data_IF_438808187193
#
_entry.id   IF_438808187193
#
_cell.length_a   1.000
_cell.length_b   1.000
_cell.length_c   1.000
_cell.angle_alpha   90.00
_cell.angle_beta   90.00
_cell.angle_gamma   90.00
#
_symmetry.space_group_name_H-M   'P 1'
#
loop_
_entity.id
_entity.type
_entity.pdbx_description
1 polymer ?
#
# COMPACT_ATOMS: atom_id res chain seq x y z
N UNK A 1 -41.07 -16.27 -41.78
CA UNK A 1 -40.78 -16.34 -40.24
C UNK A 1 -39.69 -15.87 -40.49
N UNK A 2 -38.74 -16.19 -41.22
CA UNK A 2 -37.03 -15.50 -41.20
C UNK A 2 -37.01 -14.18 -40.73
N UNK A 3 -37.54 -12.86 -40.90
CA UNK A 3 -37.68 -11.91 -40.29
C UNK A 3 -37.67 -11.63 -38.87
N UNK A 4 -38.22 -12.58 -38.19
CA UNK A 4 -38.69 -12.47 -37.00
C UNK A 4 -38.03 -12.76 -36.09
N UNK A 5 -37.10 -14.47 -36.61
CA UNK A 5 -35.73 -14.77 -36.24
C UNK A 5 -34.37 -14.17 -36.18
N UNK A 6 -34.75 -12.73 -37.60
CA UNK A 6 -33.42 -12.08 -37.38
C UNK A 6 -33.49 -11.21 -36.19
N UNK A 7 -34.49 -10.66 -35.67
CA UNK A 7 -34.91 -9.51 -34.61
C UNK A 7 -34.53 -10.05 -33.40
N UNK A 8 -34.67 -11.47 -33.05
CA UNK A 8 -34.61 -12.15 -32.06
C UNK A 8 -33.22 -12.35 -31.76
N UNK A 9 -32.45 -12.61 -32.85
CA UNK A 9 -30.83 -12.71 -32.75
C UNK A 9 -30.25 -11.37 -32.44
N UNK A 10 -30.60 -10.77 -33.13
CA UNK A 10 -29.97 -8.87 -32.65
C UNK A 10 -30.53 -8.36 -31.63
N UNK A 11 -31.45 -8.72 -30.60
CA UNK A 11 -31.65 -8.48 -29.58
C UNK A 11 -30.49 -9.32 -28.31
N UNK A 12 -30.60 -10.56 -28.62
CA UNK A 12 -29.92 -11.44 -27.96
C UNK A 12 -28.53 -11.34 -27.74
N UNK A 13 -28.04 -10.71 -28.63
CA UNK A 13 -26.47 -10.48 -28.70
C UNK A 13 -25.97 -8.97 -27.73
N UNK A 14 -27.22 -8.23 -28.18
CA UNK A 14 -26.99 -6.66 -27.03
C UNK A 14 -27.29 -6.64 -25.74
N UNK A 15 -27.43 -8.19 -24.96
CA UNK A 15 -28.34 -8.32 -23.97
C UNK A 15 -26.56 -8.98 -23.47
N UNK A 16 -25.87 -9.60 -23.45
CA UNK A 16 -24.37 -10.76 -23.66
C UNK A 16 -23.50 -9.63 -23.08
N UNK A 17 -23.37 -8.36 -23.74
CA UNK A 17 -22.60 -6.96 -23.24
C UNK A 17 -22.36 -6.48 -22.29
N UNK A 18 -23.32 -6.83 -21.24
CA UNK A 18 -23.53 -5.41 -20.18
C UNK A 18 -23.19 -6.24 -18.34
N UNK A 19 -22.24 -7.63 -18.58
CA UNK A 19 -21.19 -8.01 -17.74
C UNK A 19 -19.52 -7.18 -17.93
N UNK A 20 -19.75 -6.09 -17.43
CA UNK A 20 -18.59 -5.33 -16.98
C UNK A 20 -18.49 -6.46 -15.44
N UNK A 21 -17.74 -7.18 -15.94
CA UNK A 21 -17.18 -7.66 -14.54
C UNK A 21 -16.13 -6.43 -14.17
N UNK A 22 -16.95 -6.03 -12.91
CA UNK A 22 -16.03 -5.64 -11.70
C UNK A 22 -15.23 -7.03 -11.03
N UNK A 23 -14.27 -6.63 -11.30
CA UNK A 23 -13.36 -7.38 -10.40
C UNK A 23 -13.16 -7.56 -8.93
N UNK A 24 -13.95 -8.09 -8.34
CA UNK A 24 -14.42 -8.54 -7.17
C UNK A 24 -12.39 -8.99 -6.85
N UNK A 25 -12.11 -8.09 -6.46
CA UNK A 25 -10.78 -8.33 -5.31
C UNK A 25 -11.40 -9.22 -4.18
N UNK A 26 -11.10 -10.24 -4.77
CA UNK A 26 -10.82 -11.36 -3.46
C UNK A 26 -10.57 -10.88 -2.47
N UNK A 27 -11.26 -9.76 -1.74
CA UNK A 27 -11.02 -9.79 0.24
C UNK A 27 -10.88 -10.80 0.40
N UNK A 28 -9.53 -11.50 0.66
CA UNK A 28 -9.38 -12.49 1.45
C UNK A 28 -9.93 -11.71 2.85
N UNK A 29 -10.36 -13.27 3.36
CA UNK A 29 -11.21 -12.59 4.92
C UNK A 29 -9.74 -12.30 5.57
N UNK A 30 -9.82 -10.60 6.19
CA UNK A 30 -8.84 -10.32 7.24
C UNK A 30 -8.92 -11.44 8.05
N UNK A 31 -7.39 -12.01 8.93
CA UNK A 31 -7.24 -12.96 9.80
C UNK A 31 -7.95 -12.29 11.12
N UNK A 32 -8.41 -12.99 11.72
CA UNK A 32 -9.90 -13.09 12.77
C UNK A 32 -8.66 -12.57 14.10
N UNK A 33 -9.09 -11.92 15.03
CA UNK A 33 -8.21 -11.35 15.70
C UNK A 33 -8.27 -12.01 16.82
N UNK A 34 -7.11 -12.62 17.55
CA UNK A 34 -7.16 -13.10 18.36
C UNK A 34 -7.68 -12.32 19.94
N UNK A 35 -7.86 -12.89 20.31
CA UNK A 35 -8.69 -12.46 22.23
C UNK A 35 -7.85 -12.84 23.41
N UNK A 36 -6.42 -12.06 23.83
CA UNK A 36 -6.32 -12.45 25.03
C UNK A 36 -4.92 -11.57 25.30
N UNK A 37 -4.26 -11.00 26.45
CA UNK A 37 -3.20 -9.96 26.35
C UNK A 37 -2.20 -10.85 26.19
N UNK A 38 -1.48 -9.91 25.01
CA UNK A 38 -0.19 -10.40 24.50
C UNK A 38 0.40 -10.31 23.15
N UNK A 39 -0.73 -10.32 22.47
CA UNK A 39 -0.68 -11.35 20.83
C UNK A 39 -0.40 -10.12 20.24
N UNK A 40 0.68 -9.77 19.26
CA UNK A 40 0.68 -8.69 18.24
C UNK A 40 -0.20 -9.62 17.30
N UNK A 41 -1.22 -8.73 16.60
CA UNK A 41 -2.01 -8.52 15.53
C UNK A 41 -1.56 -8.47 14.44
N UNK A 42 -2.82 -8.76 12.92
CA UNK A 42 -2.46 -8.07 11.94
C UNK A 42 -3.07 -6.64 11.62
N UNK A 43 -2.53 -5.75 10.91
CA UNK A 43 -2.99 -4.58 10.89
C UNK A 43 -4.30 -4.10 10.08
N UNK A 44 -4.72 -3.44 10.11
CA UNK A 44 -5.79 -2.73 9.50
C UNK A 44 -5.62 -1.34 8.93
N UNK A 45 -4.03 -1.30 8.76
CA UNK A 45 -3.43 0.23 8.11
C UNK A 45 -4.02 0.23 6.62
N UNK A 46 -4.33 0.95 6.04
CA UNK A 46 -3.87 1.42 4.64
C UNK A 46 -2.64 1.46 3.89
N UNK A 47 -2.83 0.61 3.23
CA UNK A 47 -1.05 0.35 2.22
C UNK A 47 -1.37 0.54 1.23
N UNK A 48 -0.78 1.40 0.24
CA UNK A 48 -0.51 1.62 -1.01
C UNK A 48 0.60 1.48 -1.93
N UNK A 49 0.38 -0.02 -2.46
CA UNK A 49 1.58 -0.36 -3.33
C UNK A 49 1.76 -0.08 -4.52
N UNK A 50 2.48 -0.01 -5.54
CA UNK A 50 2.82 -0.09 -6.92
C UNK A 50 4.23 -0.78 -7.09
N UNK A 51 4.11 -0.21 -8.32
CA UNK A 51 5.69 -0.70 -8.88
C UNK A 51 6.74 0.84 -8.31
N UNK A 52 7.74 0.91 -7.98
CA UNK A 52 8.56 1.76 -7.58
C UNK A 52 9.02 2.69 -8.21
N UNK A 53 8.87 2.47 -9.85
CA UNK A 53 8.62 3.48 -10.54
C UNK A 53 7.50 4.51 -10.25
N UNK A 54 6.27 3.79 -10.03
CA UNK A 54 4.67 4.56 -9.62
C UNK A 54 4.91 5.54 -8.42
N UNK A 55 5.63 4.57 -7.29
CA UNK A 55 5.86 5.18 -6.27
C UNK A 55 7.11 6.40 -6.18
N UNK A 56 7.99 6.40 -7.02
CA UNK A 56 9.47 7.33 -7.20
C UNK A 56 8.05 8.56 -7.72
N UNK A 57 7.23 7.57 -8.93
CA UNK A 57 6.62 9.49 -9.30
C UNK A 57 5.99 10.01 -8.90
N UNK A 58 5.15 9.62 -7.88
CA UNK A 58 4.61 10.05 -6.47
C UNK A 58 5.08 10.95 -5.70
N UNK A 59 6.70 10.51 -5.07
CA UNK A 59 7.37 11.31 -4.33
C UNK A 59 7.79 12.42 -5.05
N UNK A 60 8.38 12.22 -6.20
CA UNK A 60 8.44 13.31 -6.60
C UNK A 60 7.53 14.40 -7.12
N UNK A 61 6.61 14.28 -7.73
CA UNK A 61 5.48 14.93 -7.88
C UNK A 61 4.65 15.62 -6.39
N UNK A 62 4.95 15.53 -5.03
CA UNK A 62 4.71 16.06 -4.03
C UNK A 62 5.83 16.50 -3.59
N UNK A 63 7.44 16.60 -4.18
CA UNK A 63 8.78 17.49 -3.96
C UNK A 63 8.64 16.77 -2.16
N UNK A 64 8.81 15.29 -1.66
CA UNK A 64 9.32 14.69 -0.65
C UNK A 64 10.73 14.25 -0.54
N UNK A 65 10.88 14.54 0.16
CA UNK A 65 12.38 14.45 0.63
C UNK A 65 12.79 13.57 1.51
N UNK A 66 13.98 12.56 0.79
CA UNK A 66 14.73 11.74 1.63
C UNK A 66 15.74 12.02 2.86
N UNK A 67 15.39 11.74 4.16
CA UNK A 67 15.80 12.05 5.56
C UNK A 67 16.20 11.00 6.26
N UNK A 68 16.03 9.61 5.62
CA UNK A 68 16.78 8.41 6.47
C UNK A 68 16.31 7.20 5.28
N UNK A 69 17.46 6.32 6.12
CA UNK A 69 16.94 4.87 5.11
C UNK A 69 17.48 3.67 6.01
N UNK A 70 16.56 2.62 6.26
CA UNK A 70 17.30 1.69 6.68
C UNK A 70 16.87 0.20 6.53
N UNK A 71 17.15 -0.48 6.75
CA UNK A 71 17.27 -1.80 5.98
C UNK A 71 16.21 -2.98 6.88
N UNK A 72 15.27 -3.36 7.11
CA UNK A 72 14.08 -4.74 7.33
C UNK A 72 15.22 -6.15 6.99
N UNK A 73 15.25 -6.84 8.17
CA UNK A 73 16.17 -8.20 7.71
C UNK A 73 15.43 -9.23 8.96
N UNK A 74 15.92 -10.42 7.60
CA UNK A 74 15.46 -11.35 8.53
C UNK A 74 15.06 -11.66 9.70
N UNK A 75 13.66 -12.20 10.01
CA UNK A 75 12.85 -12.57 11.21
C UNK A 75 13.12 -11.48 12.38
N UNK A 76 13.40 -10.10 11.80
CA UNK A 76 13.73 -8.93 12.90
C UNK A 76 14.98 -8.77 13.87
N UNK A 77 16.00 -9.75 12.96
CA UNK A 77 17.06 -9.88 13.82
C UNK A 77 18.76 -8.85 12.97
N UNK A 78 19.42 -8.01 13.57
CA UNK A 78 20.40 -7.13 13.68
C UNK A 78 21.47 -7.92 12.61
N UNK A 79 21.75 -9.49 12.56
CA UNK A 79 22.42 -10.06 11.43
C UNK A 79 21.72 -10.75 10.82
N UNK A 80 20.37 -10.79 10.47
CA UNK A 80 19.46 -11.17 9.52
C UNK A 80 19.97 -10.95 8.06
N UNK A 81 19.47 -11.23 7.15
CA UNK A 81 19.35 -11.01 5.34
C UNK A 81 18.87 -9.90 5.36
N UNK A 82 19.18 -8.75 4.90
CA UNK A 82 18.33 -7.75 4.28
C UNK A 82 17.10 -8.62 3.73
N UNK A 83 15.79 -8.19 3.87
CA UNK A 83 14.58 -8.28 2.95
C UNK A 83 14.09 -7.05 2.49
N UNK A 84 14.13 -6.19 2.54
CA UNK A 84 13.14 -4.85 2.65
C UNK A 84 14.38 -3.61 2.82
N UNK A 85 13.87 -2.66 2.07
CA UNK A 85 14.24 -1.16 2.65
C UNK A 85 13.13 -0.59 3.12
N UNK A 86 13.56 0.39 4.18
CA UNK A 86 12.46 1.27 4.59
C UNK A 86 13.11 2.44 4.36
N UNK A 87 12.52 3.84 3.45
CA UNK A 87 12.63 5.11 3.56
C UNK A 87 11.89 6.09 4.09
N UNK A 88 12.16 6.94 5.03
CA UNK A 88 11.64 7.84 5.11
C UNK A 88 11.36 9.39 4.61
N UNK A 89 10.71 9.90 4.25
CA UNK A 89 10.59 11.14 3.56
C UNK A 89 9.46 12.22 3.88
N UNK A 90 9.89 13.41 4.15
CA UNK A 90 9.53 14.71 4.21
C UNK A 90 9.20 15.51 3.19
N UNK A 91 8.05 16.51 3.82
CA UNK A 91 7.67 17.58 3.00
C UNK A 91 8.42 18.47 2.98
N UNK A 92 8.73 20.01 2.44
CA UNK A 92 9.61 21.31 2.71
C UNK A 92 9.27 21.67 3.70
N UNK A 93 8.49 21.84 4.29
CA UNK A 93 7.61 22.24 5.13
C UNK A 93 8.24 21.58 6.76
N UNK A 94 8.48 20.21 6.42
CA UNK A 94 8.41 19.36 7.16
C UNK A 94 7.28 19.04 8.21
N UNK A 95 6.19 19.35 7.94
CA UNK A 95 5.01 19.01 8.84
C UNK A 95 4.49 17.84 7.98
N UNK A 96 4.79 16.96 7.20
CA UNK A 96 4.39 15.82 6.47
C UNK A 96 5.57 14.93 5.92
N UNK A 97 5.19 13.65 6.15
CA UNK A 97 5.39 12.49 6.36
C UNK A 97 5.22 11.39 5.22
N UNK A 98 6.07 10.66 4.78
CA UNK A 98 6.08 9.34 3.85
C UNK A 98 6.62 8.33 4.35
N UNK A 99 6.16 7.32 4.26
CA UNK A 99 7.70 6.07 4.89
C UNK A 99 7.09 5.38 3.42
N UNK A 100 8.26 4.84 2.88
CA UNK A 100 7.96 3.70 1.80
C UNK A 100 8.85 2.59 2.31
N UNK A 101 8.02 1.59 2.29
CA UNK A 101 8.78 -0.09 2.19
C UNK A 101 9.16 -0.47 0.44
N UNK A 102 9.97 -1.06 0.02
CA UNK A 102 10.66 -1.48 -1.19
C UNK A 102 11.03 -2.88 -0.80
N UNK A 103 10.93 -3.88 -1.82
CA UNK A 103 11.51 -5.10 -2.00
C UNK A 103 12.94 -4.58 -2.41
N UNK A 104 13.84 -5.85 -1.94
CA UNK A 104 15.07 -5.65 -2.29
C UNK A 104 15.43 -5.73 -3.62
N UNK A 105 14.56 -6.60 -4.54
CA UNK A 105 15.64 -5.98 -6.10
C UNK A 105 14.27 -4.96 -6.71
N UNK A 106 14.25 -3.88 -6.19
CA UNK A 106 13.17 -3.15 -6.16
C UNK A 106 12.17 -2.45 -7.36
N UNK A 107 11.68 -3.66 -7.67
CA UNK A 107 10.73 -3.78 -8.24
C UNK A 107 9.15 -3.33 -7.74
N UNK A 108 9.16 -3.37 -6.32
CA UNK A 108 7.68 -3.00 -5.86
C UNK A 108 7.82 -2.17 -4.60
N UNK A 109 7.18 -0.81 -4.54
CA UNK A 109 7.37 -0.19 -3.27
C UNK A 109 5.51 0.12 -2.99
N UNK A 110 5.75 0.20 -1.17
CA UNK A 110 4.37 0.45 -0.18
C UNK A 110 4.48 1.61 0.27
N UNK A 111 3.91 2.63 -0.04
CA UNK A 111 3.70 3.75 0.97
C UNK A 111 3.16 3.18 1.94
N UNK A 112 3.92 2.89 3.22
CA UNK A 112 2.68 2.76 4.29
C UNK A 112 1.75 3.68 4.76
N UNK A 113 2.53 4.80 5.44
CA UNK A 113 1.53 5.69 5.49
C UNK A 113 1.91 7.07 4.96
N UNK A 114 0.84 7.96 4.57
CA UNK A 114 1.47 9.57 4.60
C UNK A 114 0.45 10.12 5.88
N UNK A 115 1.43 10.96 6.58
CA UNK A 115 0.90 11.78 7.89
C UNK A 115 1.12 12.98 7.85
N UNK A 116 0.20 13.89 8.45
CA UNK A 116 -0.09 15.42 8.56
C UNK A 116 0.82 15.18 9.96
N UNK A 117 1.23 16.54 10.26
CA UNK A 117 1.28 17.83 11.24
C UNK A 117 3.06 16.85 12.16
N UNK A 118 3.60 16.89 11.38
CA UNK A 118 4.85 16.09 11.62
C UNK A 118 5.99 17.00 12.22
N UNK A 119 6.28 16.13 14.07
CA UNK A 119 6.37 17.15 15.09
C UNK A 119 8.37 16.75 15.11
N UNK A 120 9.60 17.21 15.01
CA UNK A 120 10.17 16.33 15.18
C UNK A 120 10.78 16.76 17.18
N UNK A 121 10.60 15.30 17.82
CA UNK A 121 10.39 15.22 19.38
C UNK A 121 12.55 15.49 19.51
N UNK A 122 12.64 16.97 20.48
CA UNK A 122 14.48 16.34 20.63
C UNK A 122 14.23 15.10 21.56
N UNK A 123 15.73 14.80 21.43
CA UNK A 123 16.33 13.27 21.86
C UNK A 123 16.08 13.59 23.48
N UNK A 124 15.50 12.42 23.99
CA UNK A 124 14.74 11.86 25.35
C UNK A 124 13.49 12.31 25.89
N UNK A 125 12.34 12.56 25.48
CA UNK A 125 11.74 11.93 26.75
C UNK A 125 10.75 10.74 26.44
N UNK A 126 10.74 9.95 27.44
CA UNK A 126 10.11 8.68 27.13
C UNK A 126 8.27 9.12 27.20
N UNK A 127 8.01 8.36 25.91
CA UNK A 127 6.86 8.50 25.49
C UNK A 127 5.76 7.25 26.23
N UNK A 128 5.65 8.59 27.20
CA UNK A 128 4.15 7.30 28.13
C UNK A 128 2.85 7.72 27.02
N UNK A 129 3.01 6.58 26.21
CA UNK A 129 1.72 6.45 25.82
C UNK A 129 0.48 6.47 26.60
#
# INVERSE_FOLDING_TARGET
MLRRLKSIIFGAVLITMSTFAMAEQETSPLPEMPSEQGQLYWLQMPVICGTSESVLAYIEKNEMTLVNVSVGRDRAKPDGEPVFIVSYYVDPTQTISLVVMSTMNGMESCMLYKSFDLKFMPKKQGISL
#
